data_IF_165083771085
#
_entry.id   IF_165083771085
#
_cell.length_a   1.000
_cell.length_b   1.000
_cell.length_c   1.000
_cell.angle_alpha   90.00
_cell.angle_beta   90.00
_cell.angle_gamma   90.00
#
_symmetry.space_group_name_H-M   'P 1'
#
loop_
_entity.id
_entity.type
_entity.pdbx_description
1 polymer ?
#
# COMPACT_ATOMS: atom_id res chain seq x y z
N UNK A 1 -9.67 -19.07 20.25
CA UNK A 1 -9.03 -20.80 19.94
C UNK A 1 -10.81 -21.03 19.45
N UNK A 2 -12.13 -20.94 20.30
CA UNK A 2 -13.26 -21.26 19.89
C UNK A 2 -14.01 -20.87 18.85
N UNK A 3 -13.34 -19.58 18.69
CA UNK A 3 -14.13 -19.18 17.54
C UNK A 3 -13.86 -19.20 15.97
N UNK A 4 -12.23 -19.70 16.17
CA UNK A 4 -11.93 -20.12 14.57
C UNK A 4 -12.57 -22.17 14.35
N UNK A 5 -12.80 -22.26 15.63
CA UNK A 5 -13.51 -23.87 15.01
C UNK A 5 -14.77 -23.22 14.93
N UNK A 6 -15.65 -22.16 14.95
CA UNK A 6 -16.84 -22.03 14.70
C UNK A 6 -17.22 -21.47 13.40
N UNK A 7 -16.03 -20.49 12.94
CA UNK A 7 -15.21 -20.25 11.29
C UNK A 7 -15.71 -21.43 10.37
N UNK A 8 -14.91 -22.46 11.04
CA UNK A 8 -14.76 -23.81 9.82
C UNK A 8 -16.03 -24.29 9.87
N UNK A 9 -16.56 -24.39 11.23
CA UNK A 9 -18.09 -25.50 11.11
C UNK A 9 -18.80 -24.44 10.29
N UNK A 10 -19.00 -23.33 10.34
CA UNK A 10 -20.00 -22.55 9.17
C UNK A 10 -19.45 -22.30 7.92
N UNK A 11 -18.21 -22.36 7.84
CA UNK A 11 -17.63 -22.94 6.85
C UNK A 11 -17.67 -24.57 5.97
N UNK A 12 -17.75 -25.20 6.99
CA UNK A 12 -17.97 -26.55 6.96
C UNK A 12 -19.26 -27.11 6.16
N UNK A 13 -20.20 -26.35 7.16
CA UNK A 13 -21.58 -26.70 7.29
C UNK A 13 -22.53 -25.90 5.82
N UNK A 14 -22.18 -25.30 4.71
CA UNK A 14 -22.30 -24.91 3.90
C UNK A 14 -23.60 -23.74 4.13
N UNK A 15 -23.36 -23.03 4.84
CA UNK A 15 -23.74 -21.55 4.96
C UNK A 15 -23.03 -21.06 4.48
N UNK A 16 -23.28 -20.73 3.14
CA UNK A 16 -22.75 -19.96 2.26
C UNK A 16 -22.77 -18.75 1.97
N UNK A 17 -23.69 -18.35 3.03
CA UNK A 17 -23.72 -16.73 2.99
C UNK A 17 -22.44 -16.10 3.60
N UNK A 18 -21.55 -15.55 2.97
CA UNK A 18 -20.47 -14.53 3.45
C UNK A 18 -21.81 -13.50 4.22
N UNK A 19 -22.20 -12.86 4.03
CA UNK A 19 -22.54 -11.64 4.96
C UNK A 19 -22.88 -11.89 6.33
N UNK A 20 -23.50 -13.63 6.59
CA UNK A 20 -23.59 -13.89 8.03
C UNK A 20 -22.11 -13.97 8.28
N UNK A 21 -21.29 -15.15 7.88
CA UNK A 21 -20.54 -15.03 8.37
C UNK A 21 -18.96 -13.91 8.78
N UNK A 22 -19.09 -12.88 8.20
CA UNK A 22 -18.73 -11.30 8.31
C UNK A 22 -19.79 -10.64 9.18
N UNK A 23 -20.74 -10.84 9.40
CA UNK A 23 -21.39 -10.27 10.77
C UNK A 23 -21.25 -10.79 12.15
N UNK A 24 -20.83 -12.34 11.35
CA UNK A 24 -20.43 -13.23 13.12
C UNK A 24 -18.78 -12.88 13.45
N UNK A 25 -17.91 -12.84 12.46
CA UNK A 25 -16.94 -12.29 12.59
C UNK A 25 -16.62 -10.56 13.20
N UNK A 26 -17.54 -9.88 13.25
CA UNK A 26 -17.83 -8.32 13.76
C UNK A 26 -18.14 -8.52 15.02
N UNK A 27 -19.01 -9.45 15.04
CA UNK A 27 -19.59 -9.73 16.57
C UNK A 27 -17.88 -10.73 17.60
N UNK A 28 -17.15 -11.40 16.72
CA UNK A 28 -16.17 -11.62 17.72
C UNK A 28 -15.07 -10.60 17.90
N UNK A 29 -14.55 -9.87 16.84
CA UNK A 29 -13.76 -8.93 17.70
C UNK A 29 -14.35 -7.83 18.76
N UNK A 30 -15.61 -7.85 18.64
CA UNK A 30 -15.68 -7.32 19.63
C UNK A 30 -15.62 -7.95 20.95
N UNK A 31 -15.59 -9.61 21.25
CA UNK A 31 -15.89 -10.48 22.37
C UNK A 31 -14.18 -10.48 22.70
N UNK A 32 -13.35 -10.72 21.76
CA UNK A 32 -12.06 -11.06 21.57
C UNK A 32 -11.19 -10.22 21.18
N UNK A 33 -11.08 -8.96 22.12
CA UNK A 33 -10.10 -8.35 21.47
C UNK A 33 -8.42 -8.71 21.37
N UNK A 34 -8.22 -9.80 21.83
CA UNK A 34 -7.03 -10.51 21.57
C UNK A 34 -6.35 -10.99 20.28
N UNK A 35 -7.47 -11.12 19.79
CA UNK A 35 -7.44 -11.89 18.34
C UNK A 35 -8.58 -11.35 17.24
N UNK A 36 -8.28 -9.89 17.56
CA UNK A 36 -9.22 -8.71 16.71
C UNK A 36 -7.83 -8.65 15.20
N UNK A 37 -6.96 -8.74 15.42
CA UNK A 37 -5.94 -8.54 14.45
C UNK A 37 -6.64 -10.14 12.66
N UNK A 38 -6.24 -11.04 13.49
CA UNK A 38 -6.38 -12.44 13.54
C UNK A 38 -8.18 -12.60 12.57
N UNK A 39 -8.83 -11.92 13.32
CA UNK A 39 -10.33 -12.28 12.62
C UNK A 39 -10.47 -10.92 11.72
N UNK A 40 -10.22 -9.79 11.85
CA UNK A 40 -9.44 -8.41 10.22
C UNK A 40 -9.15 -9.30 9.45
N UNK A 41 -8.16 -9.76 9.54
CA UNK A 41 -7.53 -10.79 8.40
C UNK A 41 -8.35 -12.15 8.22
N UNK A 42 -9.19 -12.81 8.23
CA UNK A 42 -10.11 -13.78 7.49
C UNK A 42 -10.90 -12.71 7.72
N UNK A 43 -11.68 -12.01 7.67
CA UNK A 43 -12.86 -10.98 7.32
C UNK A 43 -12.60 -10.71 6.34
N UNK A 44 -11.09 -10.03 6.08
CA UNK A 44 -10.48 -9.23 4.43
C UNK A 44 -10.86 -10.62 3.15
N UNK A 45 -9.86 -11.59 4.18
CA UNK A 45 -10.00 -13.25 3.01
C UNK A 45 -11.45 -13.33 2.53
N UNK A 46 -12.18 -13.55 3.14
CA UNK A 46 -13.84 -13.71 3.18
C UNK A 46 -14.37 -12.60 2.20
N UNK A 47 -14.10 -11.84 2.49
CA UNK A 47 -14.76 -10.31 1.38
C UNK A 47 -13.78 -10.84 0.16
N UNK A 48 -13.05 -10.84 -0.44
CA UNK A 48 -11.66 -11.24 -1.30
C UNK A 48 -12.03 -12.19 -1.95
N UNK A 49 -12.52 -13.00 -1.62
CA UNK A 49 -13.26 -14.52 -2.13
C UNK A 49 -14.18 -14.45 -2.26
N UNK A 50 -15.30 -13.75 -2.06
CA UNK A 50 -16.78 -13.13 -2.58
C UNK A 50 -16.42 -12.16 -3.49
N UNK A 51 -15.30 -11.79 -4.06
CA UNK A 51 -15.09 -10.89 -4.87
C UNK A 51 -16.13 -9.30 -4.74
N UNK A 52 -15.75 -8.98 -3.58
CA UNK A 52 -16.04 -7.54 -2.74
C UNK A 52 -14.81 -7.03 -2.24
N UNK A 53 -13.80 -6.88 -2.88
CA UNK A 53 -13.03 -5.95 -3.10
C UNK A 53 -12.35 -4.70 -2.31
N UNK A 54 -14.21 -3.79 -2.82
CA UNK A 54 -14.20 -2.58 -2.50
C UNK A 54 -14.88 -2.67 -0.88
N UNK A 55 -15.48 -3.44 -0.30
CA UNK A 55 -15.79 -3.60 0.93
C UNK A 55 -15.36 -4.27 1.73
N UNK A 56 -13.34 -5.18 1.26
CA UNK A 56 -13.12 -4.86 2.00
C UNK A 56 -11.50 -4.20 2.19
N UNK A 57 -11.61 -3.83 0.99
CA UNK A 57 -10.41 -2.05 1.47
C UNK A 57 -11.38 -0.85 2.44
N UNK A 58 -12.47 -1.14 2.48
CA UNK A 58 -13.03 -0.33 3.30
C UNK A 58 -13.01 -0.35 5.07
N UNK A 59 -13.47 -1.92 5.30
CA UNK A 59 -12.87 -2.45 6.53
C UNK A 59 -11.81 -2.34 6.57
N UNK A 60 -10.40 -2.35 5.63
CA UNK A 60 -9.32 -2.08 6.13
C UNK A 60 -8.85 -0.97 6.65
N UNK A 61 -9.93 0.30 5.92
CA UNK A 61 -9.39 1.60 6.47
C UNK A 61 -9.96 1.86 7.07
N UNK A 62 -11.17 1.63 7.63
CA UNK A 62 -12.08 1.70 8.91
C UNK A 62 -10.60 1.16 10.05
N UNK A 63 -10.12 -0.16 10.06
CA UNK A 63 -9.45 -0.49 11.17
C UNK A 63 -7.99 0.12 10.97
N UNK A 64 -7.19 -0.22 10.19
CA UNK A 64 -6.00 0.26 9.94
C UNK A 64 -5.69 1.75 10.90
N UNK A 65 -6.17 3.09 10.80
CA UNK A 65 -5.72 3.81 11.71
C UNK A 65 -5.31 3.32 13.46
N UNK A 66 -5.95 2.29 13.45
CA UNK A 66 -6.25 2.22 15.33
C UNK A 66 -4.94 1.05 15.60
N UNK A 67 -4.83 0.97 16.97
CA UNK A 67 -3.97 -0.12 17.49
C UNK A 67 -4.87 -1.20 17.09
N UNK A 68 -4.06 -2.59 17.06
CA UNK A 68 -2.69 -2.85 16.71
C UNK A 68 -3.06 -3.11 15.48
N UNK A 69 -3.81 -2.83 14.36
CA UNK A 69 -3.41 -2.65 12.99
C UNK A 69 -2.90 -2.39 12.82
N UNK A 70 -2.74 -0.86 12.55
CA UNK A 70 -1.49 0.31 12.02
C UNK A 70 -0.21 -0.42 12.16
N UNK A 71 0.30 -1.20 13.08
CA UNK A 71 1.36 -2.08 13.06
C UNK A 71 1.88 -3.22 12.22
N UNK A 72 0.33 -3.57 11.83
CA UNK A 72 0.61 -5.24 10.63
C UNK A 72 0.74 -4.53 9.53
N UNK A 73 1.99 -5.12 9.37
CA UNK A 73 2.88 -5.14 7.96
C UNK A 73 1.52 -5.83 6.54
N UNK A 74 1.47 -6.69 7.00
CA UNK A 74 0.56 -7.18 6.00
C UNK A 74 -1.10 -7.03 5.78
N UNK A 75 -1.48 -6.63 6.50
CA UNK A 75 -2.80 -5.66 6.70
C UNK A 75 -2.58 -4.24 5.79
N UNK A 76 -1.72 -3.72 6.00
CA UNK A 76 -1.18 -2.82 4.82
C UNK A 76 -1.04 -3.31 3.29
N UNK A 77 0.10 -4.43 3.41
CA UNK A 77 0.14 -5.45 2.40
C UNK A 77 -1.28 -5.71 1.69
N UNK A 78 -2.46 -6.13 2.25
CA UNK A 78 -3.80 -6.15 1.68
C UNK A 78 -4.40 -5.20 1.05
N UNK A 79 -4.48 -3.71 2.07
CA UNK A 79 -5.05 -2.83 1.44
C UNK A 79 -4.17 -2.18 0.23
N UNK A 80 -2.44 -2.44 0.53
CA UNK A 80 -2.38 -1.98 -1.10
C UNK A 80 -2.57 -2.81 -2.39
N UNK A 81 -2.30 -3.76 -2.39
CA UNK A 81 -3.18 -4.99 -3.44
C UNK A 81 -4.56 -4.44 -3.70
N UNK A 82 -5.52 -4.71 -2.70
CA UNK A 82 -7.08 -4.01 -2.83
C UNK A 82 -7.36 -2.74 -3.73
N UNK A 83 -6.56 -1.76 -3.58
CA UNK A 83 -5.95 -0.51 -3.72
C UNK A 83 -5.58 -0.65 -5.50
N UNK A 84 -4.68 -0.74 -5.45
CA UNK A 84 -3.87 -1.51 -6.75
C UNK A 84 -4.81 -1.97 -8.03
N UNK A 85 -5.48 -3.01 -7.74
CA UNK A 85 -6.88 -4.02 -8.29
C UNK A 85 -7.64 -3.00 -8.47
N UNK A 86 -7.96 -2.45 -7.68
CA UNK A 86 -9.55 -1.29 -7.92
C UNK A 86 -9.32 -0.16 -8.88
N UNK A 87 -8.01 -0.25 -8.81
CA UNK A 87 -7.71 1.14 -9.78
C UNK A 87 -6.93 0.71 -10.82
N UNK A 88 -6.91 -0.76 -11.70
CA UNK A 88 -6.60 -1.13 -12.86
C UNK A 88 -7.72 -0.53 -13.94
N UNK A 89 -7.12 -0.56 -15.26
CA UNK A 89 -8.15 0.17 -16.09
C UNK A 89 -8.82 -1.20 -16.78
N UNK A 90 -9.90 -0.58 -16.74
CA UNK A 90 -11.06 -2.18 -17.13
C UNK A 90 -10.74 -2.46 -18.14
N UNK A 91 -10.17 -1.37 -19.14
CA UNK A 91 -10.09 -1.28 -20.99
C UNK A 91 -8.51 -1.10 -21.31
N UNK A 92 -8.27 -1.71 -22.12
CA UNK A 92 -6.76 -1.51 -22.97
C UNK A 92 -6.54 0.13 -23.04
N UNK A 93 -7.60 1.09 -23.04
CA UNK A 93 -7.72 2.75 -23.31
C UNK A 93 -7.74 3.01 -22.04
N UNK A 94 -8.17 2.65 -21.17
CA UNK A 94 -8.20 3.23 -19.71
C UNK A 94 -6.94 3.28 -19.13
N UNK A 95 -6.82 4.60 -18.35
CA UNK A 95 -5.65 4.55 -17.43
C UNK A 95 -6.03 4.10 -15.80
N UNK A 96 -4.74 3.85 -15.36
CA UNK A 96 -4.88 3.61 -13.58
C UNK A 96 -5.37 4.42 -13.13
N UNK A 97 -6.19 4.35 -12.02
CA UNK A 97 -6.61 5.60 -11.47
C UNK A 97 -6.05 6.53 -10.13
N UNK A 98 -5.55 7.55 -10.64
CA UNK A 98 -4.09 8.03 -9.83
C UNK A 98 -4.53 8.08 -8.61
N UNK A 99 -5.58 8.21 -7.92
CA UNK A 99 -6.06 8.02 -6.62
C UNK A 99 -5.54 6.56 -5.70
N UNK A 100 -6.33 5.74 -6.07
CA UNK A 100 -6.07 4.62 -5.69
C UNK A 100 -4.68 4.08 -6.17
N UNK A 101 -3.53 4.19 -7.12
CA UNK A 101 -2.70 3.83 -7.37
C UNK A 101 -1.26 4.93 -6.21
N UNK A 102 -2.46 6.47 -5.90
CA UNK A 102 -1.40 7.06 -4.33
C UNK A 102 -1.97 6.33 -3.46
N UNK A 103 -2.91 5.45 -3.03
CA UNK A 103 -3.24 5.03 -1.85
C UNK A 103 -2.44 3.41 -2.05
N UNK A 104 -2.53 2.80 -2.50
CA UNK A 104 -1.53 1.82 -2.88
C UNK A 104 -0.36 1.49 -3.07
N UNK A 105 0.59 2.62 -3.32
CA UNK A 105 2.02 3.64 -2.79
C UNK A 105 2.06 3.50 -1.40
N UNK A 106 1.14 4.02 -0.89
CA UNK A 106 1.12 4.47 0.46
C UNK A 106 1.34 3.23 1.66
N UNK A 107 0.20 2.54 1.31
CA UNK A 107 0.20 1.07 1.82
C UNK A 107 1.22 0.65 2.14
N UNK A 108 1.88 0.24 0.87
CA UNK A 108 3.26 -0.36 0.36
C UNK A 108 4.17 -0.20 0.87
N UNK A 109 4.43 1.22 1.12
CA UNK A 109 5.70 2.04 1.46
C UNK A 109 5.58 2.01 3.29
N UNK A 110 4.53 1.62 3.32
CA UNK A 110 3.86 1.60 5.05
C UNK A 110 4.72 -0.22 5.41
N UNK A 111 3.92 -0.93 4.60
CA UNK A 111 3.82 -2.50 4.58
C UNK A 111 5.71 -3.01 4.63
N UNK A 112 6.28 -1.58 4.16
CA UNK A 112 7.62 -2.14 4.38
C UNK A 112 8.61 -1.45 5.30
N UNK A 113 7.92 -0.06 5.48
CA UNK A 113 8.69 0.31 6.86
C UNK A 113 8.87 -0.16 8.10
N UNK A 114 7.55 -1.05 8.15
CA UNK A 114 7.15 -2.24 9.14
C UNK A 114 7.99 -3.49 9.00
N UNK A 115 8.23 -4.03 7.79
CA UNK A 115 8.58 -5.11 7.35
C UNK A 115 10.00 -4.71 6.39
N UNK A 116 10.59 -4.50 6.77
CA UNK A 116 12.14 -4.20 5.18
C UNK A 116 12.32 -5.74 4.66
N UNK A 117 12.24 -6.66 5.21
CA UNK A 117 12.03 -7.96 4.64
C UNK A 117 10.72 -8.12 3.99
N UNK A 118 10.23 -7.44 3.66
CA UNK A 118 8.58 -7.58 2.71
C UNK A 118 9.05 -7.48 1.37
N UNK A 119 9.60 -8.52 0.25
CA UNK A 119 10.05 -8.09 -0.84
C UNK A 119 8.48 -8.25 -1.56
N UNK A 120 7.66 -8.40 -1.43
CA UNK A 120 6.46 -8.15 -1.84
C UNK A 120 5.71 -6.94 -2.00
N UNK A 121 6.07 -6.13 -0.66
CA UNK A 121 5.50 -4.57 -1.12
C UNK A 121 6.86 -3.79 -1.93
N UNK A 122 8.47 -4.09 -1.86
CA UNK A 122 9.24 -3.49 -2.20
C UNK A 122 8.91 -4.06 -3.95
N UNK A 123 8.17 -4.94 -4.68
CA UNK A 123 8.24 -4.96 -5.44
C UNK A 123 7.22 -4.46 -6.24
N UNK A 124 5.77 -4.41 -5.23
CA UNK A 124 4.04 -3.64 -5.87
C UNK A 124 5.07 -2.11 -6.11
N UNK A 125 5.74 -1.52 -5.35
CA UNK A 125 6.69 -0.10 -4.98
C UNK A 125 7.38 -0.05 -6.55
N UNK A 126 8.00 -0.84 -6.84
CA UNK A 126 8.60 -0.74 -8.30
C UNK A 126 7.68 -0.67 -9.17
N UNK A 127 6.79 -1.80 -8.99
CA UNK A 127 6.09 -1.44 -10.06
C UNK A 127 4.87 -0.33 -10.72
N UNK A 128 4.50 0.24 -9.61
CA UNK A 128 3.90 1.56 -9.75
C UNK A 128 4.60 2.59 -10.17
N UNK A 129 5.86 2.53 -9.43
CA UNK A 129 7.15 3.56 -10.09
C UNK A 129 6.68 3.57 -11.76
N UNK A 130 6.92 2.45 -11.97
CA UNK A 130 6.70 2.23 -14.04
C UNK A 130 5.75 2.32 -14.33
N UNK A 131 4.37 2.66 -13.47
CA UNK A 131 3.05 2.72 -14.36
C UNK A 131 3.01 4.28 -14.10
N UNK A 132 3.61 4.94 -13.25
CA UNK A 132 3.72 6.50 -13.15
C UNK A 132 4.54 6.87 -13.82
N UNK A 133 5.45 6.40 -14.68
CA UNK A 133 6.46 6.61 -15.50
C UNK A 133 7.99 7.23 -14.80
N UNK A 134 8.11 6.79 -13.39
CA UNK A 134 9.00 7.59 -12.87
C UNK A 134 9.81 6.12 -12.97
N UNK A 135 11.00 6.65 -13.48
CA UNK A 135 12.16 5.21 -13.73
C UNK A 135 13.37 5.64 -12.81
N UNK A 136 13.05 4.87 -12.11
CA UNK A 136 13.78 4.49 -10.49
C UNK A 136 14.89 3.87 -11.01
N UNK A 137 16.25 4.79 -11.85
CA UNK A 137 17.25 4.05 -12.24
C UNK A 137 18.40 4.18 -11.12
N UNK A 138 18.72 3.28 -10.18
CA UNK A 138 18.96 3.39 -8.86
C UNK A 138 20.40 4.38 -8.66
N UNK A 139 20.37 5.33 -7.63
CA UNK A 139 21.15 6.21 -7.91
C UNK A 139 22.07 5.55 -6.49
N UNK A 140 23.34 4.96 -7.05
CA UNK A 140 24.54 4.60 -6.45
C UNK A 140 25.60 4.81 -6.49
N UNK A 141 26.54 5.71 -5.88
CA UNK A 141 27.99 5.88 -6.29
C UNK A 141 28.86 5.01 -5.92
N UNK A 142 29.93 5.24 -6.65
CA UNK A 142 31.25 6.10 -7.31
C UNK A 142 32.13 5.38 -8.00
N UNK A 143 33.02 6.47 -8.91
CA UNK A 143 34.34 6.66 -8.23
C UNK A 143 34.60 7.45 -9.16
N UNK A 144 35.65 8.37 -8.63
CA UNK A 144 36.31 9.57 -8.78
C UNK A 144 37.88 9.17 -9.69
N UNK A 145 38.09 9.46 -10.81
CA UNK A 145 39.26 10.08 -10.56
C UNK A 145 39.80 10.92 -11.84
N UNK A 146 40.40 12.19 -11.94
CA UNK A 146 41.18 13.03 -12.78
C UNK A 146 41.79 12.70 -14.15
N UNK A 147 42.15 13.82 -14.60
CA UNK A 147 42.67 15.05 -15.26
C UNK A 147 42.75 15.82 -16.18
N UNK A 148 42.16 17.14 -15.99
CA UNK A 148 42.16 18.16 -17.56
C UNK A 148 42.49 18.08 -18.69
N UNK A 149 42.94 19.00 -19.85
CA UNK A 149 43.01 20.59 -19.76
C UNK A 149 42.42 21.25 -20.35
N UNK A 150 41.71 22.68 -20.17
CA UNK A 150 42.03 23.60 -21.08
C UNK A 150 40.64 23.82 -22.79
N UNK A 151 39.93 24.71 -22.87
CA UNK A 151 39.87 26.13 -23.33
C UNK A 151 39.15 27.42 -22.71
N UNK A 152 40.32 28.61 -23.18
CA UNK A 152 39.80 29.99 -22.51
C UNK A 152 38.98 30.81 -23.42
N UNK A 153 38.14 31.34 -22.88
CA UNK A 153 37.25 32.74 -23.72
C UNK A 153 36.54 33.49 -22.81
N UNK A 154 36.96 34.43 -21.91
CA UNK A 154 36.77 35.88 -21.86
C UNK A 154 35.21 36.36 -22.46
N UNK A 155 34.24 36.72 -21.64
CA UNK A 155 33.39 37.73 -21.44
C UNK A 155 33.41 38.67 -19.92
N UNK A 156 33.50 39.46 -19.95
CA UNK A 156 33.02 40.08 -18.61
C UNK A 156 31.86 41.24 -18.67
N UNK A 157 31.18 41.51 -17.51
CA UNK A 157 29.80 42.68 -17.33
C UNK A 157 28.78 41.84 -16.77
N UNK A 158 28.42 42.50 -15.67
CA UNK A 158 28.16 43.74 -15.20
C UNK A 158 27.77 43.67 -14.15
N UNK A 159 28.17 44.72 -12.84
CA UNK A 159 27.20 44.24 -11.21
C UNK A 159 25.85 44.27 -11.09
N UNK A 160 25.23 44.16 -10.80
CA UNK A 160 24.07 44.32 -10.30
C UNK A 160 23.76 45.11 -8.96
N UNK A 161 23.61 46.26 -8.69
CA UNK A 161 23.62 47.21 -7.31
C UNK A 161 21.64 47.13 -6.68
N UNK A 162 21.54 46.56 -5.14
CA UNK A 162 20.93 46.39 -4.67
C UNK A 162 19.21 47.40 -4.97
N UNK A 163 18.36 47.46 -4.22
CA UNK A 163 17.17 48.00 -3.25
C UNK A 163 16.55 47.38 -2.79
N UNK A 164 16.17 47.27 -1.64
CA UNK A 164 15.52 47.18 -0.79
C UNK A 164 14.75 48.23 -0.31
N UNK A 165 13.12 48.07 -0.44
CA UNK A 165 12.41 48.77 0.33
C UNK A 165 11.59 48.10 1.84
N UNK A 166 11.76 49.16 2.76
CA UNK A 166 10.87 49.38 3.78
C UNK A 166 9.14 49.70 3.25
#
# INVERSE_FOLDING_TARGET
MLWSTSVEILSAHNLRDPERTIEFLRVMMLHHPEDREVILKEMVLRLINSERQRDALDELELYLPSFPYQDNALLHLYAGLLSLYLGQPTSNIAQFNPTLLRSAQTYFERAKSLDPQNAMAEAFIRRIHKINGVDIHSTDKEESDEETPSVVSDKPKRKRVRTVND
#
